data_IF_662936285624
#
_entry.id   IF_662936285624
#
_cell.length_a   1.000
_cell.length_b   1.000
_cell.length_c   1.000
_cell.angle_alpha   90.00
_cell.angle_beta   90.00
_cell.angle_gamma   90.00
#
_symmetry.space_group_name_H-M   'P 1'
#
loop_
_entity.id
_entity.type
_entity.pdbx_description
1 polymer ?
#
# COMPACT_ATOMS: atom_id res chain seq x y z
N UNK A 1 -2.46 -22.00 5.35
CA UNK A 1 -3.18 -21.31 3.64
C UNK A 1 -2.27 -19.89 4.51
N UNK A 2 -2.34 -19.36 3.34
CA UNK A 2 -1.57 -17.51 3.39
C UNK A 2 -2.14 -17.17 2.55
N UNK A 3 -2.81 -16.35 3.77
CA UNK A 3 -4.01 -14.93 2.60
C UNK A 3 -3.14 -14.11 2.15
N UNK A 4 -3.60 -13.81 0.54
CA UNK A 4 -2.54 -12.65 -0.07
C UNK A 4 -4.06 -11.80 -0.41
N UNK A 5 -3.71 -10.53 0.19
CA UNK A 5 -4.23 -9.34 -0.27
C UNK A 5 -3.54 -8.47 -1.42
N UNK A 6 -4.02 -8.21 -1.83
CA UNK A 6 -3.94 -6.53 -3.06
C UNK A 6 -4.17 -5.72 -1.94
N UNK A 7 -3.46 -4.19 -1.55
CA UNK A 7 -3.48 -3.06 -1.50
C UNK A 7 -3.49 -2.11 -2.90
N UNK A 8 -4.69 -0.96 -2.79
CA UNK A 8 -4.71 -0.32 -3.40
C UNK A 8 -4.82 1.31 -2.14
N UNK A 9 -5.36 2.37 -3.29
CA UNK A 9 -5.14 3.59 -2.28
C UNK A 9 -6.66 3.70 -2.45
N UNK A 10 -7.17 4.54 -1.15
CA UNK A 10 -8.81 4.96 -0.91
C UNK A 10 -8.79 5.57 -1.53
N UNK A 11 -8.33 6.73 -2.51
CA UNK A 11 -8.80 7.77 -3.37
C UNK A 11 -8.95 7.34 -4.98
N UNK A 12 -8.55 5.88 -5.32
CA UNK A 12 -8.47 5.20 -6.10
C UNK A 12 -8.55 3.98 -5.94
N UNK A 13 -9.52 3.13 -5.94
CA UNK A 13 -10.11 2.01 -5.71
C UNK A 13 -10.13 0.99 -6.98
N UNK A 14 -9.50 1.00 -7.92
CA UNK A 14 -9.59 0.50 -8.99
C UNK A 14 -9.92 -0.64 -9.08
N UNK A 15 -9.76 -1.84 -7.98
CA UNK A 15 -9.41 -3.09 -8.61
C UNK A 15 -10.99 -3.38 -7.25
N UNK A 16 -11.42 -3.07 -6.15
CA UNK A 16 -12.38 -3.32 -5.30
C UNK A 16 -13.45 -2.73 -5.82
N UNK A 17 -13.69 -1.29 -6.57
CA UNK A 17 -15.13 -0.91 -7.32
C UNK A 17 -14.73 -0.39 -8.68
N UNK A 18 -13.57 0.29 -9.22
CA UNK A 18 -13.10 0.71 -10.85
C UNK A 18 -13.54 2.27 -10.31
N UNK A 19 -13.25 2.67 -9.50
CA UNK A 19 -13.03 3.75 -9.21
C UNK A 19 -11.19 4.41 -9.22
N UNK A 20 -11.34 5.43 -9.81
CA UNK A 20 -10.13 5.80 -10.32
C UNK A 20 -10.19 7.47 -9.98
N UNK A 21 -9.11 7.37 -9.13
CA UNK A 21 -9.00 9.21 -8.77
C UNK A 21 -7.48 9.37 -8.13
N UNK A 22 -6.78 10.62 -8.22
CA UNK A 22 -6.06 11.42 -7.69
C UNK A 22 -5.35 10.79 -6.31
N UNK A 23 -4.07 9.98 -6.32
CA UNK A 23 -4.03 9.73 -4.56
C UNK A 23 -2.64 10.34 -4.66
N UNK A 24 -1.72 9.93 -3.33
CA UNK A 24 -0.23 10.78 -3.22
C UNK A 24 0.56 9.22 -3.34
N UNK A 25 -0.08 7.67 -3.10
CA UNK A 25 0.45 6.84 -3.20
C UNK A 25 1.58 6.37 -4.51
N UNK A 26 2.44 6.47 -4.45
CA UNK A 26 3.28 6.58 -5.72
C UNK A 26 3.93 5.27 -5.98
N UNK A 27 3.32 4.75 -7.05
CA UNK A 27 4.16 3.44 -7.72
C UNK A 27 2.45 2.49 -8.20
N UNK A 28 1.50 2.77 -7.45
CA UNK A 28 0.63 1.87 -7.72
C UNK A 28 -0.96 2.83 -8.15
N UNK A 29 -1.73 1.71 -8.54
CA UNK A 29 -2.96 2.56 -8.67
C UNK A 29 -2.99 3.22 -10.13
N UNK A 30 -2.46 3.42 -11.65
CA UNK A 30 -2.61 3.76 -12.45
C UNK A 30 -3.82 4.28 -13.60
N UNK A 31 -5.24 3.73 -12.50
CA UNK A 31 -6.31 4.26 -13.41
C UNK A 31 -6.45 3.07 -14.05
N UNK A 32 -6.14 1.75 -14.41
CA UNK A 32 -6.96 0.72 -14.63
C UNK A 32 -6.02 -0.28 -13.93
N UNK A 33 -7.18 -1.79 -14.54
CA UNK A 33 -6.59 -2.98 -13.68
C UNK A 33 -5.51 -3.42 -14.82
N UNK A 34 -4.38 -3.42 -14.53
CA UNK A 34 -3.67 -4.28 -15.58
C UNK A 34 -4.11 -5.94 -15.80
N UNK A 35 -4.01 -6.37 -16.72
CA UNK A 35 -4.30 -7.37 -17.63
C UNK A 35 -3.67 -8.93 -16.92
N UNK A 36 -2.27 -8.83 -16.05
CA UNK A 36 -1.85 -9.89 -15.26
C UNK A 36 -2.97 -9.82 -14.08
N UNK A 37 -3.31 -8.95 -13.23
CA UNK A 37 -4.55 -9.16 -12.55
C UNK A 37 -5.66 -9.80 -12.59
N UNK A 38 -5.92 -9.53 -13.89
CA UNK A 38 -7.30 -10.36 -14.71
C UNK A 38 -7.05 -11.79 -14.49
N UNK A 39 -5.77 -12.02 -15.15
CA UNK A 39 -5.61 -13.11 -15.78
C UNK A 39 -5.43 -14.13 -14.36
N UNK A 40 -4.85 -13.83 -13.07
CA UNK A 40 -4.47 -14.26 -11.74
C UNK A 40 -5.26 -13.70 -10.55
N UNK A 41 -6.64 -13.70 -10.95
CA UNK A 41 -7.57 -13.00 -9.88
C UNK A 41 -8.10 -14.04 -8.86
N UNK A 42 -7.52 -15.43 -8.99
CA UNK A 42 -8.20 -16.51 -7.92
C UNK A 42 -6.92 -16.58 -7.18
N UNK A 43 -5.64 -15.82 -7.22
CA UNK A 43 -4.62 -15.59 -6.03
C UNK A 43 -5.07 -14.92 -4.99
N UNK A 44 -6.01 -14.06 -5.76
CA UNK A 44 -6.78 -12.41 -4.36
C UNK A 44 -7.26 -13.18 -3.79
N UNK A 45 -7.20 -13.24 -2.23
CA UNK A 45 -7.86 -13.87 -1.19
C UNK A 45 -9.37 -12.59 -0.69
N UNK A 46 -8.19 -11.40 -0.98
CA UNK A 46 -8.81 -10.21 -0.50
C UNK A 46 -7.95 -8.65 -1.29
N UNK A 47 -9.50 -7.45 -0.76
CA UNK A 47 -8.51 -6.76 -1.44
C UNK A 47 -8.44 -5.34 -0.35
N UNK A 48 -7.65 -5.03 0.13
CA UNK A 48 -7.85 -3.62 1.35
C UNK A 48 -7.40 -1.87 0.88
N UNK A 49 -7.81 -1.04 1.62
CA UNK A 49 -7.42 0.17 1.29
C UNK A 49 -7.05 1.00 2.06
N UNK A 50 -6.07 2.13 1.57
CA UNK A 50 -5.45 2.98 2.17
C UNK A 50 -5.49 4.38 2.24
N UNK A 51 -5.81 5.35 3.30
CA UNK A 51 -5.44 6.63 2.49
C UNK A 51 -4.37 7.33 2.41
N UNK A 52 -3.92 8.36 1.17
CA UNK A 52 -2.61 8.47 1.19
C UNK A 52 -1.92 9.54 1.87
N UNK A 53 -2.85 10.09 3.02
CA UNK A 53 -2.11 11.19 4.03
C UNK A 53 -1.59 9.99 5.39
N UNK A 54 -2.20 8.85 5.41
CA UNK A 54 -1.78 8.41 6.39
C UNK A 54 -0.07 7.50 6.25
N UNK A 55 -1.02 7.31 4.92
CA UNK A 55 0.25 6.60 4.75
C UNK A 55 1.99 6.97 4.43
N UNK A 56 1.50 8.62 4.21
CA UNK A 56 2.94 9.61 3.90
C UNK A 56 3.38 9.79 5.56
N UNK A 57 2.49 9.64 6.06
CA UNK A 57 2.69 9.98 7.83
C UNK A 57 3.52 8.94 8.29
N UNK A 58 2.80 7.43 8.17
CA UNK A 58 3.49 5.96 8.29
C UNK A 58 4.96 6.06 7.55
N UNK A 59 5.01 6.64 6.49
CA UNK A 59 6.32 6.99 5.57
C UNK A 59 7.21 7.20 6.31
N UNK A 60 7.02 8.78 6.61
CA UNK A 60 8.14 9.18 7.48
C UNK A 60 8.32 9.18 9.29
N UNK A 61 7.22 8.34 9.42
CA UNK A 61 7.55 7.66 10.85
C UNK A 61 8.37 6.30 11.34
N UNK A 62 8.27 5.61 10.00
CA UNK A 62 9.46 4.73 9.87
C UNK A 62 10.91 5.44 9.38
N UNK A 63 11.15 6.27 8.87
CA UNK A 63 12.22 7.43 8.53
C UNK A 63 12.89 7.61 10.02
N UNK A 64 11.88 8.39 10.89
CA UNK A 64 12.26 8.75 11.85
C UNK A 64 12.74 8.33 12.75
N UNK A 65 11.22 7.57 13.45
CA UNK A 65 11.65 6.32 14.69
C UNK A 65 12.49 4.96 14.33
N UNK A 66 12.43 4.42 13.05
CA UNK A 66 12.98 3.28 12.91
C UNK A 66 14.07 3.05 11.82
N UNK A 67 14.57 4.48 11.24
CA UNK A 67 15.47 4.56 10.57
C UNK A 67 15.58 3.40 9.12
N UNK A 68 13.93 3.58 8.73
CA UNK A 68 13.98 2.77 7.57
C UNK A 68 13.19 3.82 6.69
N UNK A 69 13.81 4.25 5.72
CA UNK A 69 14.22 5.51 4.95
C UNK A 69 13.29 4.62 3.88
N UNK A 70 12.19 4.95 3.13
CA UNK A 70 11.15 4.04 2.11
C UNK A 70 10.58 4.95 1.93
N UNK A 71 9.95 4.76 0.36
CA UNK A 71 8.44 5.53 -0.33
C UNK A 71 7.14 5.28 0.25
N UNK A 72 6.29 6.07 0.13
CA UNK A 72 4.80 6.50 0.06
C UNK A 72 4.06 5.06 0.58
N UNK A 73 4.47 4.05 -0.54
CA UNK A 73 3.60 3.00 -0.85
C UNK A 73 4.20 1.83 0.60
N UNK A 74 5.65 2.27 0.33
CA UNK A 74 6.00 1.17 2.21
C UNK A 74 5.03 1.63 3.42
N UNK A 75 4.96 2.76 3.44
CA UNK A 75 3.94 3.26 4.77
C UNK A 75 2.66 2.58 4.32
N UNK A 76 2.05 2.50 3.45
CA UNK A 76 0.80 1.83 2.79
C UNK A 76 0.64 0.26 3.26
N UNK A 77 1.59 -0.30 2.78
CA UNK A 77 1.87 -1.82 3.20
C UNK A 77 2.49 -2.02 4.65
N UNK A 78 2.93 -1.17 5.16
CA UNK A 78 3.15 -1.68 6.58
C UNK A 78 1.50 -1.03 7.37
N UNK A 79 0.60 -0.08 7.48
CA UNK A 79 -0.57 0.05 7.72
C UNK A 79 -1.65 -1.27 7.28
N UNK A 80 -1.22 -1.51 5.95
CA UNK A 80 -2.21 -2.68 5.59
C UNK A 80 -2.03 -3.78 6.54
N UNK A 81 -0.85 -4.44 6.40
CA UNK A 81 0.15 -5.43 7.22
C UNK A 81 -0.76 -4.96 8.75
N UNK A 82 -0.47 -3.95 9.40
CA UNK A 82 -0.92 -4.18 10.80
C UNK A 82 -2.90 -4.48 10.98
N UNK A 83 -3.43 -3.27 9.58
CA UNK A 83 -4.96 -3.24 9.57
C UNK A 83 -5.24 -5.31 9.59
N UNK A 84 -4.76 -5.49 8.44
CA UNK A 84 -4.83 -7.08 8.03
C UNK A 84 -4.46 -8.34 9.47
N UNK A 85 -3.61 -7.97 9.76
CA UNK A 85 -2.95 -8.89 11.25
C UNK A 85 -4.71 -8.91 12.04
N UNK A 86 -5.22 -7.99 12.26
CA UNK A 86 -6.25 -7.47 13.34
C UNK A 86 -7.22 -8.42 12.85
N UNK A 87 -7.76 -8.33 11.70
CA UNK A 87 -9.19 -8.46 10.47
C UNK A 87 -8.90 -10.15 10.41
N UNK A 88 -8.16 -10.48 10.07
CA UNK A 88 -8.24 -12.02 9.97
C UNK A 88 -7.51 -12.83 11.02
N UNK A 89 -6.85 -12.30 12.19
CA UNK A 89 -6.61 -12.78 13.43
C UNK A 89 -5.61 -13.52 13.57
N UNK A 90 -4.47 -13.63 12.38
CA UNK A 90 -3.15 -13.87 11.69
C UNK A 90 -2.11 -13.52 12.84
N UNK A 91 -1.26 -14.24 13.11
CA UNK A 91 0.34 -14.17 14.30
C UNK A 91 1.75 -13.05 13.39
N UNK A 92 1.26 -13.88 12.03
CA UNK A 92 2.12 -12.83 10.94
C UNK A 92 1.72 -12.59 10.18
N UNK A 93 2.53 -11.13 9.48
CA UNK A 93 1.98 -10.41 7.94
C UNK A 93 3.41 -10.52 7.47
N UNK A 94 3.55 -10.56 5.98
CA UNK A 94 4.89 -10.39 5.17
C UNK A 94 3.84 -9.67 4.62
N UNK A 95 4.96 -8.43 4.32
CA UNK A 95 4.78 -7.21 3.23
C UNK A 95 5.73 -6.68 2.67
N UNK A 96 5.84 -5.89 1.81
CA UNK A 96 6.98 -5.19 1.14
C UNK A 96 6.95 -3.87 1.07
N UNK A 97 8.34 -3.43 1.29
CA UNK A 97 8.71 -2.02 1.31
C UNK A 97 9.34 -1.94 -0.14
N UNK A 98 8.59 -1.09 -1.31
CA UNK A 98 8.69 -0.98 -2.49
C UNK A 98 9.85 -0.14 -2.80
N UNK A 99 10.59 0.47 -2.38
CA UNK A 99 11.89 1.40 -2.54
C UNK A 99 12.37 1.94 -1.40
N UNK A 100 13.64 3.01 -1.98
CA UNK A 100 14.02 4.29 -0.75
C UNK A 100 13.75 5.24 -0.65
N UNK A 101 13.21 5.99 0.38
CA UNK A 101 12.65 7.17 0.37
C UNK A 101 13.63 8.82 -0.01
N UNK A 102 14.51 8.40 -1.20
CA UNK A 102 15.68 9.63 -1.61
C UNK A 102 14.46 10.47 -2.74
N UNK A 103 13.85 9.50 -2.93
CA UNK A 103 13.48 9.81 -4.71
C UNK A 103 12.12 11.12 -3.88
N UNK A 104 11.45 10.93 -2.75
CA UNK A 104 10.69 11.27 -2.00
C UNK A 104 11.01 13.04 -1.43
N UNK A 105 12.22 13.39 -1.15
CA UNK A 105 12.52 14.45 0.02
C UNK A 105 12.20 15.90 -0.10
N UNK A 106 11.92 15.80 -2.21
CA UNK A 106 11.39 17.38 -2.35
C UNK A 106 9.97 17.10 -2.20
N UNK A 107 9.09 16.12 -2.04
CA UNK A 107 7.39 16.38 -1.99
C UNK A 107 7.09 15.95 -0.65
N UNK A 108 7.76 15.54 -0.09
CA UNK A 108 7.28 15.17 1.92
C UNK A 108 8.41 15.21 2.79
N UNK A 109 9.60 15.57 2.32
CA UNK A 109 10.66 15.64 3.58
C UNK A 109 10.83 16.84 3.79
N UNK A 110 10.73 17.95 2.36
CA UNK A 110 11.25 19.10 2.42
C UNK A 110 9.87 20.58 2.87
#
# INVERSE_FOLDING_TARGET
ECIVVAMEPSESCTILCGEIGKHLIEGIADGFIPGIIARHRDILDDVCHIESDVSIEEMRRLGREHGIFVGPSSGAHLLAAKMLKEKHGVENVVTFFCDEGEKYINDYWL
#
